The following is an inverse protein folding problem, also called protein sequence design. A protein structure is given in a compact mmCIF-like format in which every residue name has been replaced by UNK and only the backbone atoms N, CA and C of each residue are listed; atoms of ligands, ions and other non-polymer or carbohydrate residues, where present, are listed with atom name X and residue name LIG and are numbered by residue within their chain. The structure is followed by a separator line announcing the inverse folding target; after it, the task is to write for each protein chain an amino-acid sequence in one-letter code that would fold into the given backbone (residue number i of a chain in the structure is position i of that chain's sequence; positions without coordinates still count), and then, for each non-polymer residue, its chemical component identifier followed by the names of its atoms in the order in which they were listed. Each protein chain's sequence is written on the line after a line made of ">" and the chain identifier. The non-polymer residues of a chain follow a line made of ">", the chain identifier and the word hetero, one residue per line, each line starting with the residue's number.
data_IF_296345704092
#
_entry.id   IF_296345704092
#
_cell.length_a   1.000
_cell.length_b   1.000
_cell.length_c   1.000
_cell.angle_alpha   90.00
_cell.angle_beta   90.00
_cell.angle_gamma   90.00
#
_symmetry.space_group_name_H-M   'P 1'
#
loop_
_entity.id
_entity.type
_entity.pdbx_description
1 polymer ?
#
# COMPACT_ATOMS: atom_id res chain seq x y z
N UNK A 1 10.38 7.33 -14.25
CA UNK A 1 9.42 6.62 -15.24
C UNK A 1 8.55 7.02 -15.45
N UNK A 2 8.01 6.96 -16.60
CA UNK A 2 6.97 7.81 -17.55
C UNK A 2 5.80 7.97 -17.10
N UNK A 3 5.62 6.64 -15.85
CA UNK A 3 4.24 6.09 -15.67
C UNK A 3 2.96 6.74 -16.02
N UNK A 4 4.04 8.20 -14.91
CA UNK A 4 3.15 9.08 -14.51
C UNK A 4 2.53 10.21 -15.08
N UNK A 5 3.50 10.35 -16.31
CA UNK A 5 3.21 11.29 -17.85
C UNK A 5 1.92 10.61 -18.62
N UNK A 6 1.29 9.58 -18.79
CA UNK A 6 0.75 8.66 -19.37
C UNK A 6 -0.61 8.59 -19.39
N UNK A 7 -1.42 9.27 -20.44
CA UNK A 7 -3.28 9.15 -20.08
C UNK A 7 -3.42 7.80 -20.59
N UNK A 8 -4.04 6.77 -19.53
CA UNK A 8 -4.26 5.31 -19.46
C UNK A 8 -5.48 5.34 -19.66
N UNK A 9 -5.68 4.59 -20.47
CA UNK A 9 -7.40 3.97 -20.44
C UNK A 9 -7.25 2.80 -19.44
N UNK A 10 -8.37 2.42 -19.13
CA UNK A 10 -8.77 1.76 -18.28
C UNK A 10 -8.34 0.04 -18.61
N UNK A 11 -8.82 -0.28 -19.83
CA UNK A 11 -7.93 -1.46 -20.77
C UNK A 11 -6.48 -1.38 -20.89
N UNK A 12 -5.80 -0.32 -20.63
CA UNK A 12 -4.31 -0.19 -21.34
C UNK A 12 -3.65 -0.45 -19.74
N UNK A 13 -4.18 0.24 -18.74
CA UNK A 13 -3.40 0.51 -17.06
C UNK A 13 -3.91 -0.64 -16.77
N UNK A 14 -5.11 -1.95 -16.55
CA UNK A 14 -5.53 -3.16 -16.31
C UNK A 14 -4.09 -4.27 -17.32
N UNK A 15 -3.98 -3.70 -18.31
CA UNK A 15 -3.51 -4.81 -19.02
C UNK A 15 -1.90 -4.98 -18.66
N UNK A 16 -1.66 -3.53 -18.52
CA UNK A 16 -0.31 -3.47 -17.54
C UNK A 16 -0.09 -3.62 -15.77
N UNK A 17 -0.87 -3.59 -15.42
CA UNK A 17 -0.67 -4.28 -14.16
C UNK A 17 -1.18 -6.05 -13.91
N UNK A 18 -1.58 -6.32 -14.98
CA UNK A 18 -1.69 -7.90 -14.77
C UNK A 18 -0.41 -8.56 -15.73
N UNK A 19 0.30 -7.70 -15.95
CA UNK A 19 1.79 -8.33 -16.39
C UNK A 19 3.07 -8.34 -15.94
N UNK A 20 3.12 -9.49 -15.30
CA UNK A 20 4.17 -9.37 -14.42
C UNK A 20 5.63 -8.87 -14.85
N UNK A 21 6.24 -8.04 -14.55
CA UNK A 21 7.39 -7.82 -15.45
C UNK A 21 8.75 -7.74 -14.55
N UNK A 22 9.31 -8.60 -14.95
CA UNK A 22 10.50 -8.91 -14.45
C UNK A 22 11.77 -7.97 -14.98
N UNK A 23 12.44 -7.57 -13.81
CA UNK A 23 13.63 -6.67 -13.89
C UNK A 23 14.80 -7.55 -14.41
N UNK A 24 15.65 -7.62 -14.99
CA UNK A 24 16.33 -8.05 -16.16
C UNK A 24 17.84 -7.78 -15.24
N UNK A 25 18.29 -6.22 -14.51
CA UNK A 25 19.18 -6.29 -13.89
C UNK A 25 18.63 -6.31 -12.30
N UNK A 26 19.53 -6.92 -11.64
CA UNK A 26 19.58 -6.92 -10.13
C UNK A 26 19.21 -5.09 -9.60
N UNK A 27 18.28 -4.95 -10.07
CA UNK A 27 18.26 -3.28 -9.45
C UNK A 27 17.27 -3.80 -8.58
N UNK A 28 18.04 -3.63 -7.10
CA UNK A 28 17.14 -3.81 -5.76
C UNK A 28 16.12 -2.97 -5.79
N UNK A 29 16.08 -2.00 -6.03
CA UNK A 29 14.79 -0.78 -6.06
C UNK A 29 14.27 -0.45 -7.55
N UNK A 30 13.03 0.20 -7.31
CA UNK A 30 11.86 0.95 -8.78
C UNK A 30 12.73 2.26 -8.19
N UNK A 31 13.11 3.13 -9.30
CA UNK A 31 13.29 4.63 -8.86
C UNK A 31 11.49 4.81 -9.33
N UNK A 32 10.63 5.47 -8.49
CA UNK A 32 9.21 5.77 -8.83
C UNK A 32 9.52 7.41 -9.16
N UNK A 33 10.18 8.58 -8.42
CA UNK A 33 10.68 9.68 -8.38
C UNK A 33 11.65 10.20 -9.40
N UNK A 34 11.41 11.32 -9.84
CA UNK A 34 12.69 12.00 -10.39
C UNK A 34 13.02 12.89 -9.25
N UNK A 35 12.44 13.47 -8.65
CA UNK A 35 12.64 13.98 -7.01
C UNK A 35 13.61 13.29 -5.65
N UNK A 36 14.90 13.45 -5.73
CA UNK A 36 15.13 12.80 -5.10
C UNK A 36 14.94 12.71 -3.35
N UNK A 37 13.80 13.52 -2.84
CA UNK A 37 13.15 13.68 -1.55
C UNK A 37 11.83 12.58 -1.44
N UNK A 38 11.15 12.82 -2.58
CA UNK A 38 9.86 12.11 -3.00
C UNK A 38 10.42 10.52 -3.01
N UNK A 39 11.48 10.15 -4.08
CA UNK A 39 11.97 9.14 -3.61
C UNK A 39 12.59 8.45 -2.59
N UNK A 40 13.04 9.30 -2.02
CA UNK A 40 14.04 8.79 -0.64
C UNK A 40 12.35 8.39 0.04
N UNK A 41 11.56 9.37 0.47
CA UNK A 41 9.95 9.37 1.07
C UNK A 41 9.35 8.03 0.25
N UNK A 42 9.68 7.46 -0.86
CA UNK A 42 9.13 6.09 -1.22
C UNK A 42 9.30 4.71 -0.69
N UNK A 43 10.89 4.57 -0.10
CA UNK A 43 11.46 3.27 0.29
C UNK A 43 11.42 3.48 1.69
N UNK A 44 10.30 3.04 2.25
CA UNK A 44 10.60 2.61 3.91
C UNK A 44 12.04 1.48 4.37
N UNK A 45 12.94 1.51 4.89
CA UNK A 45 13.56 0.82 5.20
C UNK A 45 12.82 -0.22 5.79
N UNK A 46 13.07 -1.64 6.07
CA UNK A 46 12.83 -2.53 6.99
C UNK A 46 12.22 -2.00 8.54
N UNK A 47 13.59 -2.18 9.27
CA UNK A 47 13.23 -1.39 10.22
C UNK A 47 12.62 0.05 10.95
N UNK A 48 12.09 0.63 9.69
CA UNK A 48 11.38 1.51 10.57
C UNK A 48 10.19 1.54 10.37
N UNK A 49 9.58 0.42 10.43
CA UNK A 49 8.21 -0.11 10.15
C UNK A 49 7.96 -0.57 11.96
N UNK A 50 9.15 -1.32 12.82
CA UNK A 50 8.78 -2.06 13.71
C UNK A 50 9.55 -0.56 14.63
N UNK A 51 10.05 -0.03 14.22
CA UNK A 51 10.62 0.97 15.56
C UNK A 51 9.80 1.93 15.77
N UNK A 52 8.67 2.76 14.11
CA UNK A 52 8.04 3.79 14.29
C UNK A 52 6.61 2.86 15.06
N UNK A 53 6.19 1.98 14.45
CA UNK A 53 5.18 0.68 15.50
C UNK A 53 5.01 0.37 16.97
N UNK A 54 6.54 0.11 16.99
CA UNK A 54 6.97 -0.46 18.51
C UNK A 54 7.12 0.75 19.09
N UNK A 55 7.88 1.64 18.94
CA UNK A 55 7.77 2.98 19.96
C UNK A 55 5.93 3.35 20.31
N UNK A 56 5.58 3.64 19.31
CA UNK A 56 4.00 3.94 19.52
C UNK A 56 3.46 2.86 19.85
N UNK A 57 3.35 1.46 20.10
CA UNK A 57 2.58 0.33 20.66
C UNK A 57 3.50 0.50 22.20
N UNK A 58 4.60 0.64 22.88
CA UNK A 58 5.06 0.88 24.32
C UNK A 58 4.53 2.62 24.57
N UNK A 59 4.73 3.56 23.96
CA UNK A 59 3.74 4.59 24.48
C UNK A 59 2.48 4.46 24.62
N UNK A 60 1.78 3.91 23.96
CA UNK A 60 0.42 3.66 24.48
C UNK A 60 -0.12 2.53 25.44
N UNK A 61 0.96 1.28 26.00
CA UNK A 61 0.70 0.67 26.66
C UNK A 61 1.10 1.13 28.13
N UNK A 62 1.92 2.04 28.19
CA UNK A 62 2.11 2.91 29.27
C UNK A 62 1.12 3.26 29.64
N UNK A 63 0.02 3.59 28.51
CA UNK A 63 -0.81 4.80 29.05
C UNK A 63 -2.67 4.40 29.83
N UNK A 64 -2.19 3.01 29.52
CA UNK A 64 -3.26 1.64 29.36
C UNK A 64 -3.36 1.39 31.29
N UNK A 65 -4.38 1.48 31.90
CA UNK A 65 -4.75 1.22 33.02
C UNK A 65 -6.22 -0.17 32.74
N UNK A 66 -5.62 -1.11 31.83
CA UNK A 66 -6.26 -2.16 31.78
C UNK A 66 -5.46 -3.57 32.68
N UNK A 67 -6.28 -4.38 33.31
CA UNK A 67 -6.02 -5.50 33.82
C UNK A 67 -5.11 -7.04 32.68
N UNK A 68 -4.43 -7.55 33.03
CA UNK A 68 -3.40 -8.52 32.02
C UNK A 68 -4.73 -9.24 31.04
N UNK A 69 -5.63 -10.01 31.55
CA UNK A 69 -7.01 -10.51 30.73
C UNK A 69 -7.44 -9.36 29.96
N UNK A 70 -7.89 -8.35 30.34
CA UNK A 70 -8.88 -7.50 29.30
C UNK A 70 -7.49 -6.86 28.07
N UNK A 71 -6.66 -6.63 28.48
CA UNK A 71 -5.26 -6.06 27.52
C UNK A 71 -5.36 -7.20 26.64
N UNK A 72 -5.42 -8.80 27.01
CA UNK A 72 -4.98 -9.64 25.79
C UNK A 72 -6.59 -9.87 25.13
N UNK A 73 -7.57 -9.65 26.06
CA UNK A 73 -9.08 -9.43 24.71
C UNK A 73 -9.03 -8.47 23.93
N UNK A 74 -8.59 -7.68 24.16
CA UNK A 74 -8.81 -6.13 23.32
C UNK A 74 -7.50 -6.42 22.54
N UNK A 75 -6.15 -7.28 22.74
CA UNK A 75 -5.32 -7.58 21.68
C UNK A 75 -5.46 -7.91 20.48
N UNK A 76 -6.35 -8.88 21.40
CA UNK A 76 -7.12 -10.63 19.93
C UNK A 76 -8.12 -10.02 19.55
N UNK A 77 -9.00 -9.45 20.24
CA UNK A 77 -10.32 -8.46 18.92
C UNK A 77 -9.47 -7.64 18.13
N UNK A 78 -8.63 -6.75 18.31
CA UNK A 78 -7.83 -5.93 17.42
C UNK A 78 -7.14 -6.57 16.49
N UNK A 79 -6.56 -7.64 16.71
CA UNK A 79 -5.93 -8.16 15.44
C UNK A 79 -6.75 -9.04 14.73
N UNK A 80 -7.57 -9.46 14.92
CA UNK A 80 -8.70 -9.90 14.02
C UNK A 80 -9.64 -8.52 13.21
N UNK A 81 -9.67 -7.89 13.77
CA UNK A 81 -10.64 -6.69 13.06
C UNK A 81 -9.51 -5.89 12.55
N UNK A 82 -7.80 -5.97 12.89
CA UNK A 82 -7.01 -5.56 11.58
C UNK A 82 -7.15 -6.70 10.07
N UNK A 83 -7.16 -7.93 10.69
CA UNK A 83 -7.30 -8.45 9.38
C UNK A 83 -8.20 -8.59 8.48
N UNK A 84 -9.59 -8.42 9.29
CA UNK A 84 -10.59 -8.26 8.23
C UNK A 84 -10.75 -6.99 7.97
N UNK A 85 -10.25 -5.83 8.54
CA UNK A 85 -10.43 -4.62 7.60
C UNK A 85 -9.02 -4.59 6.64
N UNK A 86 -8.10 -4.70 6.84
CA UNK A 86 -7.00 -5.62 5.71
C UNK A 86 -7.91 -6.16 4.28
N UNK A 87 -8.51 -7.30 4.88
CA UNK A 87 -8.76 -8.32 3.56
C UNK A 87 -10.01 -6.97 3.29
N UNK A 88 -11.18 -6.28 3.77
CA UNK A 88 -12.44 -5.79 3.50
C UNK A 88 -11.37 -4.53 2.16
N UNK A 89 -10.25 -3.94 2.53
CA UNK A 89 -9.81 -2.34 1.97
C UNK A 89 -9.35 -2.94 0.57
N UNK A 90 -8.40 -4.17 0.51
CA UNK A 90 -7.54 -5.02 -0.51
C UNK A 90 -8.76 -5.68 -1.67
N UNK A 91 -9.51 -5.95 -0.77
CA UNK A 91 -10.85 -6.59 -2.11
C UNK A 91 -11.47 -5.50 -2.22
N UNK A 92 -11.88 -4.62 -1.74
CA UNK A 92 -13.40 -3.55 -2.21
C UNK A 92 -12.64 -2.44 -2.75
N UNK A 93 -11.31 -2.30 -2.01
CA UNK A 93 -10.66 -0.27 -2.17
C UNK A 93 -9.43 -0.83 -3.23
N UNK A 94 -8.59 -2.20 -3.32
CA UNK A 94 -7.78 -1.90 -4.04
C UNK A 94 -7.82 -2.74 -4.97
N UNK A 95 -9.06 -3.69 -5.04
CA UNK A 95 -9.61 -4.50 -6.78
C UNK A 95 -10.96 -3.73 -6.71
N UNK A 96 -11.23 -2.30 -6.56
CA UNK A 96 -12.17 -1.92 -7.06
C UNK A 96 -12.24 -1.42 -8.88
N UNK A 97 -11.00 -1.81 -9.16
CA UNK A 97 -10.69 -0.54 -10.64
C UNK A 97 -11.62 -1.38 -11.72
N UNK A 98 -12.55 -2.75 -11.57
CA UNK A 98 -13.52 -3.15 -12.71
C UNK A 98 -15.06 -2.60 -12.21
N UNK A 99 -14.94 -2.13 -10.52
CA UNK A 99 -16.51 -2.20 -10.11
C UNK A 99 -16.25 -0.42 -9.87
N UNK A 100 -15.92 0.02 -8.55
CA UNK A 100 -15.88 1.61 -8.66
C UNK A 100 -14.75 3.01 -9.44
N UNK A 101 -13.54 2.06 -9.33
CA UNK A 101 -12.62 2.86 -9.64
C UNK A 101 -12.77 3.27 -10.87
N UNK A 102 -12.92 2.56 -11.91
CA UNK A 102 -13.14 2.72 -13.18
C UNK A 102 -14.02 4.15 -13.59
N UNK A 103 -15.17 3.99 -12.60
CA UNK A 103 -16.31 5.16 -12.65
C UNK A 103 -15.92 6.55 -11.89
N UNK A 104 -14.50 6.75 -11.26
CA UNK A 104 -14.02 7.64 -11.06
C UNK A 104 -13.51 8.23 -11.86
N UNK A 105 -13.99 8.87 -12.80
CA UNK A 105 -13.43 9.93 -13.55
C UNK A 105 -12.25 10.89 -13.67
N UNK A 106 -11.59 10.68 -13.01
CA UNK A 106 -10.01 11.03 -12.77
C UNK A 106 -9.04 11.30 -13.91
N UNK A 107 -9.30 10.16 -14.77
CA UNK A 107 -8.23 9.74 -15.73
C UNK A 107 -7.12 9.52 -15.01
N UNK A 108 -5.72 9.91 -15.75
CA UNK A 108 -4.42 9.58 -15.05
C UNK A 108 -4.28 9.63 -13.81
N UNK A 109 -5.04 10.69 -13.02
CA UNK A 109 -4.92 10.85 -11.71
C UNK A 109 -5.03 9.61 -10.52
N UNK A 110 -6.03 9.27 -11.04
CA UNK A 110 -7.13 7.63 -10.31
C UNK A 110 -6.06 6.85 -10.86
N UNK A 111 -5.41 6.18 -12.01
CA UNK A 111 -4.63 5.14 -12.08
C UNK A 111 -3.04 5.23 -11.23
N UNK A 112 -2.97 6.86 -11.21
CA UNK A 112 -1.30 6.74 -11.09
C UNK A 112 -1.77 6.66 -9.37
N UNK A 113 -2.77 7.00 -8.76
CA UNK A 113 -2.90 6.78 -7.28
C UNK A 113 -3.08 5.21 -6.78
N UNK A 114 -3.72 4.58 -7.76
CA UNK A 114 -3.69 3.05 -8.02
C UNK A 114 -2.21 2.28 -7.73
N UNK A 115 -1.62 2.80 -8.92
CA UNK A 115 -0.81 2.57 -8.81
C UNK A 115 0.44 2.63 -7.79
N UNK A 116 0.75 3.52 -7.57
CA UNK A 116 1.33 3.80 -6.01
C UNK A 116 0.86 3.07 -4.75
N UNK A 117 -0.45 3.15 -4.91
CA UNK A 117 -1.21 2.79 -3.80
C UNK A 117 -0.77 1.01 -3.56
N UNK A 118 -1.27 0.49 -4.78
CA UNK A 118 -1.31 -1.15 -5.10
C UNK A 118 -0.88 -1.89 -6.40
N UNK A 119 -1.39 -1.31 -7.26
CA UNK A 119 -0.62 -1.49 -8.79
C UNK A 119 0.62 -1.91 -9.10
N UNK A 120 1.78 -1.24 -7.87
CA UNK A 120 3.10 -1.80 -7.91
C UNK A 120 3.25 -3.15 -7.80
N UNK A 121 2.74 -3.31 -6.62
CA UNK A 121 3.37 -4.96 -6.51
C UNK A 121 2.52 -6.28 -7.48
N UNK A 122 1.10 -5.53 -8.24
CA UNK A 122 0.84 -6.68 -9.18
C UNK A 122 2.29 -6.59 -10.14
N UNK A 123 2.23 -5.36 -11.06
CA UNK A 123 3.07 -5.34 -12.17
C UNK A 123 5.11 -5.83 -11.79
N UNK A 124 5.03 -5.98 -10.47
CA UNK A 124 6.50 -5.81 -9.94
C UNK A 124 6.36 -6.86 -8.73
N UNK A 125 6.08 -7.97 -8.66
CA UNK A 125 5.56 -9.15 -7.54
C UNK A 125 7.11 -9.85 -6.58
#
# INVERSE_FOLDING_TARGET
>A
MQLFRKNWTFEQYIKFINEPKVLLNPVRDLTLFYNPILEYGSKAPWYAVPIVWGLNAIYWYTKIELNCLMFLVLATLGFFSWTLMEYLVHRWVFHGEEDWLNKLAWGRYTWTGHFLMHGIHHAFP
#
